data_IF_141731761292
#
_entry.id   IF_141731761292
#
_cell.length_a   1.000
_cell.length_b   1.000
_cell.length_c   1.000
_cell.angle_alpha   90.00
_cell.angle_beta   90.00
_cell.angle_gamma   90.00
#
_symmetry.space_group_name_H-M   'P 1'
#
loop_
_entity.id
_entity.type
_entity.pdbx_description
1 polymer ?
#
# COMPACT_ATOMS: atom_id res chain seq x y z
N UNK A 1 -0.32 -30.85 -41.07
CA UNK A 1 -0.99 -31.42 -40.34
C UNK A 1 -1.15 -29.77 -39.18
N UNK A 2 -2.45 -29.24 -39.03
CA UNK A 2 -2.47 -28.01 -38.27
C UNK A 2 -2.65 -27.87 -36.98
N UNK A 3 -1.37 -27.29 -36.29
CA UNK A 3 -1.86 -27.28 -34.56
C UNK A 3 -2.91 -26.44 -34.16
N UNK A 4 -4.02 -26.70 -34.43
CA UNK A 4 -4.99 -26.01 -33.52
C UNK A 4 -4.79 -25.29 -32.22
N UNK A 5 -4.04 -24.26 -32.00
CA UNK A 5 -3.86 -23.64 -31.43
C UNK A 5 -5.14 -23.25 -30.33
N UNK A 6 -5.96 -23.57 -29.38
CA UNK A 6 -6.99 -23.43 -28.30
C UNK A 6 -6.58 -22.37 -27.44
N UNK A 7 -6.70 -20.86 -28.00
CA UNK A 7 -6.74 -19.84 -27.17
C UNK A 7 -7.80 -20.35 -26.21
N UNK A 8 -7.44 -20.40 -24.90
CA UNK A 8 -7.89 -20.37 -23.34
C UNK A 8 -7.84 -19.14 -23.03
N UNK A 9 -9.12 -18.74 -21.87
CA UNK A 9 -8.89 -17.30 -21.11
C UNK A 9 -8.79 -17.55 -20.32
N UNK A 10 -7.66 -16.56 -20.23
CA UNK A 10 -6.85 -16.56 -19.24
C UNK A 10 -7.92 -15.24 -18.14
N UNK A 11 -8.24 -15.02 -17.07
CA UNK A 11 -9.09 -14.56 -16.35
C UNK A 11 -8.04 -13.10 -15.83
N UNK A 12 -7.97 -12.42 -16.83
CA UNK A 12 -7.65 -10.78 -17.04
C UNK A 12 -8.35 -9.81 -17.30
N UNK A 13 -8.70 -9.26 -16.79
CA UNK A 13 -7.39 -7.73 -15.67
C UNK A 13 -7.61 -9.18 -14.38
N UNK A 14 -6.12 -9.09 -13.73
CA UNK A 14 -5.96 -9.36 -12.28
C UNK A 14 -5.51 -8.67 -11.91
N UNK A 15 -6.22 -8.22 -10.45
CA UNK A 15 -5.46 -7.42 -9.50
C UNK A 15 -5.28 -7.76 -7.90
N UNK A 16 -4.11 -7.27 -7.59
CA UNK A 16 -3.59 -8.06 -6.04
C UNK A 16 -2.61 -6.57 -5.25
N UNK A 17 -2.19 -7.16 -4.39
CA UNK A 17 -1.46 -6.18 -3.77
C UNK A 17 -0.28 -6.91 -2.89
N UNK A 18 1.05 -6.24 -3.01
CA UNK A 18 2.05 -7.05 -2.44
C UNK A 18 3.01 -5.95 -1.95
N UNK A 19 3.49 -5.93 -0.57
CA UNK A 19 4.77 -5.33 -0.60
C UNK A 19 4.18 -3.37 -0.13
N UNK A 20 3.33 -2.96 -0.31
CA UNK A 20 2.54 -1.92 -0.70
C UNK A 20 2.43 -1.22 -1.81
N UNK A 21 2.43 -2.35 -3.28
CA UNK A 21 2.39 -1.99 -4.31
C UNK A 21 0.73 -2.79 -4.15
N UNK A 22 0.02 -1.86 -5.56
CA UNK A 22 -1.39 -2.38 -5.96
C UNK A 22 -0.27 -2.98 -7.44
N UNK A 23 -0.90 -4.17 -8.05
CA UNK A 23 -0.32 -4.48 -8.89
C UNK A 23 -2.13 -5.01 -9.83
N UNK A 24 -1.66 -4.50 -11.22
CA UNK A 24 -2.55 -4.72 -12.23
C UNK A 24 -1.70 -6.06 -13.30
N UNK A 25 -2.58 -6.70 -13.76
CA UNK A 25 -1.89 -7.63 -14.69
C UNK A 25 -2.82 -7.46 -15.99
N UNK A 26 -2.25 -7.10 -16.99
CA UNK A 26 -3.33 -7.24 -18.55
C UNK A 26 -2.43 -8.28 -19.47
N UNK A 27 -3.51 -9.12 -20.49
CA UNK A 27 -3.31 -9.69 -21.30
C UNK A 27 -2.51 -8.99 -22.36
N UNK A 28 -1.52 -9.35 -22.24
CA UNK A 28 -0.63 -8.57 -24.17
C UNK A 28 -0.37 -9.72 -25.07
N UNK A 29 -1.01 -9.64 -25.89
CA UNK A 29 -1.03 -10.78 -27.07
C UNK A 29 0.65 -10.09 -28.36
N UNK A 30 1.43 -11.12 -27.61
CA UNK A 30 2.73 -11.28 -28.40
C UNK A 30 2.92 -11.56 -29.93
N UNK A 31 3.64 -10.95 -30.43
CA UNK A 31 3.91 -11.85 -32.11
C UNK A 31 3.95 -12.66 -32.00
N UNK A 32 3.59 -13.24 -33.02
CA UNK A 32 3.69 -15.37 -32.79
C UNK A 32 3.01 -16.46 -31.94
N UNK A 33 1.59 -15.94 -31.52
CA UNK A 33 1.42 -16.89 -30.13
C UNK A 33 1.57 -17.02 -29.11
N UNK A 34 2.58 -16.04 -28.18
CA UNK A 34 2.83 -15.94 -27.45
C UNK A 34 2.34 -15.05 -26.56
N UNK A 35 1.83 -15.45 -25.31
CA UNK A 35 0.66 -14.65 -24.51
C UNK A 35 1.77 -14.01 -23.41
N UNK A 36 1.97 -12.95 -23.20
CA UNK A 36 2.35 -11.54 -22.68
C UNK A 36 2.19 -11.31 -21.58
N UNK A 37 2.46 -11.00 -20.44
CA UNK A 37 1.38 -10.37 -19.28
C UNK A 37 2.25 -9.65 -19.15
N UNK A 38 1.46 -8.12 -18.76
CA UNK A 38 2.02 -6.80 -18.29
C UNK A 38 1.98 -6.64 -17.14
N UNK A 39 3.07 -6.46 -16.22
CA UNK A 39 2.25 -5.94 -14.66
C UNK A 39 2.31 -4.72 -14.75
N UNK A 40 1.23 -3.74 -14.28
CA UNK A 40 1.62 -2.02 -13.61
C UNK A 40 1.83 -2.26 -12.31
N UNK A 41 2.65 -1.75 -11.71
CA UNK A 41 3.02 -1.72 -10.07
C UNK A 41 2.74 -0.42 -9.93
N UNK A 42 1.51 0.24 -9.06
CA UNK A 42 1.45 1.50 -8.69
C UNK A 42 1.29 1.47 -7.38
N UNK A 43 1.98 2.38 -6.42
CA UNK A 43 2.16 2.56 -5.13
C UNK A 43 0.42 3.14 -4.82
N UNK A 44 0.62 3.02 -3.38
CA UNK A 44 -0.70 3.55 -3.58
C UNK A 44 -1.42 4.52 -2.86
N UNK A 45 -1.47 5.61 -3.39
CA UNK A 45 -2.70 6.74 -3.23
C UNK A 45 -2.20 7.61 -2.63
N UNK A 46 -1.55 8.49 -3.03
CA UNK A 46 -0.59 9.48 -1.82
C UNK A 46 -1.96 9.88 -0.70
N UNK A 47 -1.13 10.03 0.68
CA UNK A 47 -2.34 10.41 1.60
C UNK A 47 -2.76 11.71 1.80
N UNK A 48 -3.50 11.85 2.18
CA UNK A 48 -4.17 13.47 2.23
C UNK A 48 -3.27 14.23 3.33
N UNK A 49 -2.37 14.93 2.63
CA UNK A 49 -1.47 15.68 3.71
C UNK A 49 -1.99 16.69 4.52
N UNK A 50 -3.03 17.50 3.51
CA UNK A 50 -3.71 18.89 4.46
C UNK A 50 -4.75 17.96 5.98
N UNK A 51 -5.33 16.49 5.74
CA UNK A 51 -5.72 16.27 6.29
C UNK A 51 -5.03 15.09 7.79
N UNK A 52 -4.12 14.97 7.52
CA UNK A 52 -2.84 14.35 8.75
C UNK A 52 -2.35 15.31 8.77
N UNK A 53 -2.17 16.63 8.69
CA UNK A 53 -1.05 17.53 8.94
C UNK A 53 -1.37 18.91 9.56
N UNK A 54 -2.96 19.18 9.08
CA UNK A 54 -3.43 20.45 9.67
C UNK A 54 -5.01 19.65 10.11
N UNK A 55 -6.01 19.14 9.63
CA UNK A 55 -7.46 18.92 10.04
C UNK A 55 -7.26 17.71 10.97
N UNK A 56 -6.55 16.89 10.89
CA UNK A 56 -6.36 16.34 12.44
C UNK A 56 -5.86 16.31 13.38
N UNK A 57 -4.96 17.28 13.65
CA UNK A 57 -4.02 18.01 14.99
C UNK A 57 -4.71 18.80 15.21
N UNK A 58 -5.75 19.52 14.94
CA UNK A 58 -7.03 20.60 15.14
C UNK A 58 -8.19 20.15 15.73
N UNK A 59 -8.57 19.22 15.02
CA UNK A 59 -9.73 18.30 15.67
C UNK A 59 -9.25 17.77 16.81
N UNK A 60 -7.96 16.93 16.90
CA UNK A 60 -7.55 16.84 18.22
C UNK A 60 -7.10 17.68 19.66
N UNK A 61 -6.94 18.81 18.88
CA UNK A 61 -6.72 19.74 20.04
C UNK A 61 -8.49 20.09 20.69
N UNK A 62 -9.16 20.69 19.71
CA UNK A 62 -11.10 20.38 19.77
C UNK A 62 -11.23 19.82 21.00
N UNK A 63 -10.76 18.46 21.22
CA UNK A 63 -11.41 17.31 21.89
C UNK A 63 -10.83 17.18 23.22
N UNK A 64 -9.44 18.05 22.92
CA UNK A 64 -8.16 18.07 24.33
C UNK A 64 -9.33 18.99 25.09
N UNK A 65 -9.25 20.07 24.70
CA UNK A 65 -10.30 21.50 24.90
C UNK A 65 -11.06 21.22 25.79
N UNK A 66 -12.67 20.38 24.97
CA UNK A 66 -13.54 20.16 25.46
C UNK A 66 -13.66 18.80 26.59
N UNK A 67 -12.53 18.24 26.97
CA UNK A 67 -12.46 17.33 27.75
C UNK A 67 -12.07 17.82 29.08
N UNK A 68 -11.49 19.09 28.91
CA UNK A 68 -10.66 19.74 30.08
C UNK A 68 -9.28 19.37 30.20
N UNK A 69 -8.47 18.80 29.07
CA UNK A 69 -7.37 18.13 29.41
C UNK A 69 -6.11 19.15 28.92
N UNK A 70 -6.84 20.24 27.95
CA UNK A 70 -6.09 21.35 27.45
C UNK A 70 -6.46 22.71 28.90
N UNK A 71 -5.21 23.20 29.27
CA UNK A 71 -3.98 23.22 29.35
C UNK A 71 -3.44 22.10 30.38
N UNK A 72 -4.18 21.80 31.27
CA UNK A 72 -4.01 20.85 32.40
C UNK A 72 -3.11 19.85 32.57
N UNK A 73 -3.25 18.86 31.84
CA UNK A 73 -2.95 17.49 31.22
C UNK A 73 -1.82 17.54 29.95
N UNK A 74 -2.27 18.97 28.90
CA UNK A 74 -1.69 18.76 27.57
C UNK A 74 -0.96 20.03 27.83
N UNK A 75 0.04 20.91 27.78
CA UNK A 75 0.72 21.93 27.54
C UNK A 75 0.75 22.29 25.98
N UNK A 76 1.00 23.63 26.14
CA UNK A 76 1.12 24.14 24.55
C UNK A 76 2.06 23.78 23.50
N UNK A 77 3.47 23.17 24.53
CA UNK A 77 5.01 22.79 23.71
C UNK A 77 3.85 21.25 23.75
N UNK A 78 3.64 20.52 24.51
CA UNK A 78 3.12 19.12 23.74
C UNK A 78 2.07 19.16 22.20
N UNK A 79 1.41 20.24 22.32
CA UNK A 79 0.72 20.14 21.21
C UNK A 79 1.48 20.61 20.09
N UNK A 80 2.54 21.42 20.34
CA UNK A 80 3.55 22.06 19.15
C UNK A 80 4.62 20.55 18.49
N UNK A 81 4.85 20.10 19.51
CA UNK A 81 5.56 18.88 19.45
C UNK A 81 4.85 17.95 18.73
N UNK A 82 3.80 17.54 19.41
CA UNK A 82 2.97 16.67 18.26
C UNK A 82 2.69 17.03 16.80
N UNK A 83 2.13 18.55 16.39
CA UNK A 83 2.19 18.71 15.01
C UNK A 83 3.51 18.47 14.52
N UNK A 84 4.42 19.34 14.87
CA UNK A 84 5.82 18.74 14.61
C UNK A 84 6.33 17.46 13.98
N UNK A 85 6.42 16.43 15.12
CA UNK A 85 6.46 15.28 14.39
C UNK A 85 5.37 13.81 13.49
N UNK A 86 4.20 15.24 13.78
CA UNK A 86 3.23 14.26 12.78
C UNK A 86 3.95 14.64 11.02
N UNK A 87 3.40 16.37 11.26
CA UNK A 87 4.29 17.14 9.57
C UNK A 87 5.62 16.04 9.49
N UNK A 88 6.47 16.41 10.34
CA UNK A 88 7.45 15.22 10.06
C UNK A 88 7.63 14.24 9.43
N UNK A 89 7.03 13.20 10.04
CA UNK A 89 6.12 11.72 9.66
C UNK A 89 5.79 11.56 8.39
N UNK A 90 4.78 12.62 7.91
CA UNK A 90 3.47 12.40 6.93
C UNK A 90 4.78 12.74 5.85
N UNK A 91 5.22 14.52 5.72
CA UNK A 91 5.91 14.87 4.83
C UNK A 91 6.99 13.47 4.72
N UNK A 92 7.97 12.74 5.04
CA UNK A 92 8.71 12.00 5.02
C UNK A 92 8.39 10.96 4.30
N UNK A 93 7.08 10.37 4.36
CA UNK A 93 5.95 9.37 3.17
C UNK A 93 6.71 9.67 1.87
N UNK A 94 7.07 9.17 1.51
CA UNK A 94 7.67 9.22 -0.56
C UNK A 94 7.21 8.25 -1.21
N UNK A 95 6.42 8.25 -2.26
CA UNK A 95 6.34 7.17 -3.31
C UNK A 95 6.73 6.93 -4.07
N UNK A 96 7.51 6.09 -4.56
CA UNK A 96 8.63 5.89 -6.23
C UNK A 96 7.34 6.22 -6.97
N UNK A 97 7.34 6.75 -8.50
CA UNK A 97 6.70 6.32 -9.24
C UNK A 97 6.50 5.06 -9.75
N UNK A 98 5.04 4.86 -10.36
CA UNK A 98 4.40 3.68 -11.43
C UNK A 98 5.31 3.38 -12.09
N UNK A 99 5.72 1.51 -11.78
CA UNK A 99 6.44 1.07 -13.31
C UNK A 99 5.83 0.09 -13.73
N UNK A 100 6.45 -0.60 -15.01
CA UNK A 100 5.69 -1.78 -15.46
C UNK A 100 7.18 -2.84 -15.98
N UNK A 101 6.39 -4.08 -15.89
CA UNK A 101 7.12 -5.04 -16.67
C UNK A 101 6.62 -6.06 -16.92
N UNK A 102 7.17 -6.29 -18.13
CA UNK A 102 6.49 -7.54 -18.94
C UNK A 102 7.39 -8.86 -18.57
N UNK A 103 6.27 -10.04 -18.44
CA UNK A 103 6.27 -11.54 -18.06
C UNK A 103 5.85 -11.93 -19.04
N UNK A 104 6.84 -13.45 -19.11
CA UNK A 104 6.47 -14.38 -20.20
C UNK A 104 5.18 -15.19 -19.48
N UNK A 105 4.20 -15.22 -19.80
CA UNK A 105 3.53 -16.41 -19.61
C UNK A 105 3.16 -17.79 -20.25
N UNK A 106 4.93 -18.02 -20.97
CA UNK A 106 4.68 -19.31 -21.28
C UNK A 106 5.62 -19.99 -20.54
N UNK A 107 5.31 -20.87 -19.80
CA UNK A 107 5.50 -21.90 -18.96
C UNK A 107 6.52 -22.46 -20.25
N UNK A 108 7.63 -23.50 -19.71
CA UNK A 108 8.43 -24.15 -20.65
C UNK A 108 8.07 -24.78 -21.48
N UNK A 109 8.64 -25.14 -22.12
CA UNK A 109 8.45 -26.56 -23.28
C UNK A 109 6.73 -27.52 -23.19
N UNK A 110 7.39 -28.07 -21.62
CA UNK A 110 6.88 -29.29 -20.94
C UNK A 110 5.35 -28.76 -20.50
N UNK A 111 5.12 -27.57 -20.04
CA UNK A 111 4.00 -26.98 -19.31
C UNK A 111 3.22 -26.76 -20.07
N UNK A 112 2.94 -26.35 -21.89
CA UNK A 112 2.56 -26.10 -22.68
C UNK A 112 2.18 -27.43 -23.13
N UNK A 113 2.53 -28.72 -23.35
CA UNK A 113 2.02 -30.12 -23.44
C UNK A 113 0.99 -30.68 -22.29
N UNK A 114 1.35 -30.13 -21.34
CA UNK A 114 0.15 -30.87 -20.07
C UNK A 114 -1.02 -30.02 -19.88
N UNK A 115 -1.60 -28.53 -20.32
CA UNK A 115 -2.86 -28.17 -20.23
C UNK A 115 -3.32 -27.80 -19.02
N UNK A 116 -2.45 -27.57 -18.58
CA UNK A 116 -2.87 -27.16 -16.74
C UNK A 116 -3.16 -25.33 -16.44
N UNK A 117 -4.22 -25.31 -16.87
CA UNK A 117 -4.50 -24.01 -16.85
C UNK A 117 -4.56 -22.96 -15.72
N UNK A 118 -4.65 -23.93 -14.38
CA UNK A 118 -4.70 -23.27 -13.12
C UNK A 118 -3.20 -22.87 -12.66
N UNK A 119 -2.46 -23.99 -13.21
CA UNK A 119 -0.94 -23.64 -12.75
C UNK A 119 -0.34 -22.95 -13.16
N UNK A 120 -0.35 -22.57 -14.90
CA UNK A 120 -0.03 -21.08 -15.07
C UNK A 120 -0.24 -19.54 -14.91
N UNK A 121 -1.18 -19.33 -14.45
CA UNK A 121 -1.61 -18.13 -13.74
C UNK A 121 -0.80 -17.94 -12.74
N UNK A 122 -0.90 -19.16 -11.85
CA UNK A 122 -0.37 -18.74 -10.27
C UNK A 122 1.62 -18.53 -10.95
N UNK A 123 2.09 -19.48 -11.26
CA UNK A 123 3.54 -19.32 -12.17
C UNK A 123 3.98 -17.84 -12.52
N UNK A 124 3.10 -17.42 -13.04
CA UNK A 124 3.17 -15.80 -13.70
C UNK A 124 3.05 -14.74 -12.37
N UNK A 125 1.54 -14.98 -11.24
CA UNK A 125 1.74 -14.38 -10.03
C UNK A 125 2.87 -14.36 -9.54
N UNK A 126 3.68 -15.61 -9.00
CA UNK A 126 4.67 -15.70 -8.00
C UNK A 126 5.84 -15.36 -8.81
N UNK A 127 6.33 -15.25 -10.40
CA UNK A 127 7.41 -14.37 -10.94
C UNK A 127 7.68 -12.78 -10.79
N UNK A 128 6.36 -12.98 -10.95
CA UNK A 128 5.82 -11.39 -10.48
C UNK A 128 6.21 -10.73 -8.63
N UNK A 129 5.31 -11.99 -8.05
CA UNK A 129 5.76 -12.09 -6.75
C UNK A 129 7.88 -11.31 -6.48
N UNK A 130 8.31 -12.19 -6.65
CA UNK A 130 9.87 -12.68 -6.68
C UNK A 130 10.51 -11.32 -7.53
N UNK A 131 9.57 -11.19 -8.80
CA UNK A 131 10.57 -9.38 -8.96
C UNK A 131 10.12 -8.91 -8.33
N UNK A 132 9.37 -8.32 -7.56
CA UNK A 132 8.86 -7.17 -6.66
C UNK A 132 9.56 -7.35 -5.64
N UNK A 133 9.75 -8.56 -5.19
CA UNK A 133 10.69 -8.95 -3.72
C UNK A 133 12.36 -8.82 -3.94
N UNK A 134 12.72 -8.57 -4.97
CA UNK A 134 14.07 -8.60 -5.53
C UNK A 134 14.71 -7.06 -6.42
N UNK A 135 13.05 -6.30 -6.87
CA UNK A 135 13.64 -4.97 -7.29
C UNK A 135 12.88 -3.59 -7.20
N UNK A 136 11.68 -4.16 -6.29
CA UNK A 136 11.03 -3.21 -5.80
C UNK A 136 11.01 -2.59 -4.81
N UNK A 137 10.99 -1.31 -3.96
CA UNK A 137 11.25 -1.25 -2.42
C UNK A 137 10.12 -1.48 -1.57
N UNK A 138 9.94 -1.93 -0.59
CA UNK A 138 8.33 -2.14 0.23
C UNK A 138 8.66 -0.78 0.36
N UNK A 139 6.69 -0.22 0.18
CA UNK A 139 5.99 0.75 0.26
C UNK A 139 5.01 0.44 1.98
N UNK A 140 5.89 1.73 2.56
CA UNK A 140 5.31 1.22 4.11
C UNK A 140 4.18 2.38 4.00
N UNK A 141 2.88 2.06 4.33
CA UNK A 141 1.71 3.05 3.70
C UNK A 141 1.46 3.49 5.34
N UNK A 142 0.60 5.16 5.10
CA UNK A 142 0.38 5.70 6.11
C UNK A 142 -1.00 5.46 6.46
N UNK A 143 -1.06 4.46 7.77
CA UNK A 143 -1.61 4.12 8.92
C UNK A 143 -2.15 4.67 9.88
N UNK A 144 -2.85 4.51 10.40
CA UNK A 144 -3.32 5.14 12.03
C UNK A 144 -2.68 4.27 12.60
N UNK A 145 -2.67 2.97 12.24
CA UNK A 145 -1.91 2.59 13.51
C UNK A 145 0.00 2.82 13.51
N UNK A 146 0.25 2.70 12.55
CA UNK A 146 1.85 3.23 11.97
C UNK A 146 2.30 4.61 12.37
N UNK A 147 1.18 5.78 12.70
CA UNK A 147 1.24 6.87 13.11
C UNK A 147 1.04 7.29 14.24
N UNK A 148 0.30 6.26 15.17
CA UNK A 148 -0.43 6.36 16.12
C UNK A 148 1.39 5.73 17.18
N UNK A 149 1.63 4.66 16.57
CA UNK A 149 3.05 3.96 16.98
C UNK A 149 4.15 4.89 17.21
N UNK A 150 4.48 5.80 16.01
CA UNK A 150 5.10 7.30 15.13
C UNK A 150 5.32 7.84 16.60
N UNK A 151 4.12 8.72 16.89
CA UNK A 151 3.82 9.59 17.62
C UNK A 151 4.25 9.14 18.81
N UNK A 152 3.65 7.80 19.09
CA UNK A 152 4.03 7.22 20.82
C UNK A 152 5.58 6.97 21.42
N UNK A 153 6.50 6.61 20.14
CA UNK A 153 7.73 6.24 20.28
C UNK A 153 8.77 7.42 20.17
N UNK A 154 8.19 8.78 19.76
CA UNK A 154 8.66 9.82 19.35
C UNK A 154 8.33 10.95 21.10
N UNK A 155 7.43 10.19 22.00
CA UNK A 155 7.55 10.64 23.04
C UNK A 155 6.64 11.77 23.01
N UNK A 156 5.10 11.65 22.37
CA UNK A 156 4.09 12.67 22.01
C UNK A 156 2.88 12.24 23.54
N UNK A 157 2.69 13.32 24.18
CA UNK A 157 1.77 13.47 25.09
C UNK A 157 0.89 12.22 25.49
N UNK A 158 0.79 11.42 26.42
CA UNK A 158 -0.32 10.19 26.34
C UNK A 158 -1.61 11.12 26.12
N UNK A 159 -2.31 11.43 26.77
CA UNK A 159 -3.55 12.24 26.49
C UNK A 159 -3.67 12.59 24.97
N UNK A 160 -2.83 13.28 24.20
CA UNK A 160 -2.54 13.43 22.69
C UNK A 160 -2.83 11.75 22.20
N UNK A 161 -2.33 11.32 22.50
CA UNK A 161 -2.20 9.71 21.81
C UNK A 161 -3.59 9.02 21.94
N UNK A 162 -4.24 8.94 22.97
CA UNK A 162 -5.20 8.97 23.40
C UNK A 162 -6.52 9.33 23.09
N UNK A 163 -6.27 10.40 22.91
CA UNK A 163 -7.99 11.37 22.12
C UNK A 163 -7.62 11.19 20.76
N UNK A 164 -6.45 11.51 19.80
CA UNK A 164 -6.06 10.42 19.05
C UNK A 164 -6.67 9.41 18.04
N UNK A 165 -6.10 8.29 19.36
CA UNK A 165 -6.77 7.21 19.33
C UNK A 165 -7.96 6.41 19.32
N UNK A 166 -9.09 7.57 20.00
CA UNK A 166 -10.48 7.27 20.44
C UNK A 166 -11.66 8.28 18.97
N UNK A 167 -10.37 9.13 18.70
CA UNK A 167 -11.26 9.98 17.08
C UNK A 167 -11.00 8.92 15.82
N UNK A 168 -9.72 8.19 15.76
CA UNK A 168 -9.74 7.29 14.99
C UNK A 168 -10.29 5.87 15.42
N UNK A 169 -11.16 5.75 16.34
CA UNK A 169 -11.96 4.56 16.59
C UNK A 169 -11.09 3.16 16.54
N UNK A 170 -9.52 3.58 17.09
CA UNK A 170 -9.29 2.38 17.57
C UNK A 170 -9.17 2.19 18.84
N UNK A 171 -9.51 3.11 20.08
CA UNK A 171 -10.18 2.67 21.11
C UNK A 171 -11.51 2.63 21.58
N UNK A 172 -12.21 1.57 21.24
CA UNK A 172 -13.54 1.17 21.34
C UNK A 172 -13.66 1.36 23.28
N UNK A 173 -13.71 2.09 23.85
CA UNK A 173 -14.06 1.70 25.26
C UNK A 173 -16.09 1.49 25.70
#
# INVERSE_FOLDING_TARGET
MSIKVTVRNYMFPLCFSHNGWNVRLEKRIGFFKDIAVEAYFTPPVLPDYTYWNEILPQQVLSLLIQKGQYPTHVSAKDIERYKSIARNYVNGIKYPAAQSHKFSANGGFLDRFIGQNISSTQKVVDSIVDYMNHNLPKIEELTIYGYLNRLQDNGVNSYIISTLSQLCGVLRI
#
